data_IF_705571310012
#
_entry.id   IF_705571310012
#
_cell.length_a   1.000
_cell.length_b   1.000
_cell.length_c   1.000
_cell.angle_alpha   90.00
_cell.angle_beta   90.00
_cell.angle_gamma   90.00
#
_symmetry.space_group_name_H-M   'P 1'
#
loop_
_entity.id
_entity.type
_entity.pdbx_description
1 polymer ?
#
# COMPACT_ATOMS: atom_id res chain seq x y z
N UNK A 1 -10.06 -7.89 23.82
CA UNK A 1 -10.46 -7.73 22.54
C UNK A 1 -10.29 -6.32 21.94
N UNK A 2 -9.63 -6.11 20.89
CA UNK A 2 -9.28 -5.12 20.04
C UNK A 2 -10.73 -4.50 19.46
N UNK A 3 -11.60 -5.57 18.72
CA UNK A 3 -13.23 -5.34 18.91
C UNK A 3 -13.65 -4.23 19.64
N UNK A 4 -13.96 -5.22 20.98
CA UNK A 4 -14.45 -4.38 22.45
C UNK A 4 -13.74 -2.85 22.36
N UNK A 5 -12.35 -2.82 22.52
CA UNK A 5 -11.86 -1.01 22.30
C UNK A 5 -12.52 -0.26 21.08
N UNK A 6 -12.53 -1.21 20.15
CA UNK A 6 -12.84 0.04 18.77
C UNK A 6 -14.41 0.19 19.18
N UNK A 7 -15.35 -0.39 19.57
CA UNK A 7 -16.85 -0.14 19.80
C UNK A 7 -16.83 0.60 21.16
N UNK A 8 -16.23 0.97 22.35
CA UNK A 8 -16.20 1.68 23.03
C UNK A 8 -15.85 3.28 22.47
N UNK A 9 -15.56 3.51 21.34
CA UNK A 9 -15.37 4.63 20.55
C UNK A 9 -16.20 5.02 19.68
N UNK A 10 -17.27 4.29 19.69
CA UNK A 10 -18.17 3.76 18.59
C UNK A 10 -17.81 4.16 17.38
N UNK A 11 -16.59 3.12 17.27
CA UNK A 11 -16.04 2.46 15.79
C UNK A 11 -17.06 1.21 15.27
N UNK A 12 -17.77 1.00 14.65
CA UNK A 12 -18.69 -0.40 14.72
C UNK A 12 -17.23 -0.98 13.61
N UNK A 13 -17.11 -2.19 14.41
CA UNK A 13 -16.26 -3.24 13.94
C UNK A 13 -16.94 -4.77 13.81
N UNK A 14 -16.38 -5.60 12.61
CA UNK A 14 -16.73 -6.75 12.23
C UNK A 14 -15.77 -7.46 12.32
N UNK A 15 -16.10 -9.22 12.22
CA UNK A 15 -14.82 -9.81 12.47
C UNK A 15 -14.73 -10.33 10.95
N UNK A 16 -15.89 -10.52 9.96
CA UNK A 16 -15.94 -10.62 9.09
C UNK A 16 -16.87 -9.88 8.35
N UNK A 17 -16.54 -9.85 6.73
CA UNK A 17 -16.80 -8.99 5.76
C UNK A 17 -18.43 -9.03 5.39
N UNK A 18 -18.92 -10.29 5.54
CA UNK A 18 -20.18 -10.88 5.62
C UNK A 18 -21.34 -10.45 6.37
N UNK A 19 -20.75 -9.34 7.82
CA UNK A 19 -21.43 -9.15 8.27
C UNK A 19 -21.98 -7.52 7.86
N UNK A 20 -21.76 -7.28 6.57
CA UNK A 20 -21.35 -5.91 6.10
C UNK A 20 -22.89 -5.98 4.82
N UNK A 21 -23.95 -5.93 4.64
CA UNK A 21 -25.02 -5.87 3.70
C UNK A 21 -24.55 -5.51 2.21
N UNK A 22 -24.96 -6.51 1.08
CA UNK A 22 -24.15 -5.95 -0.23
C UNK A 22 -24.80 -4.93 -0.56
N UNK A 23 -24.30 -4.39 -1.54
CA UNK A 23 -24.66 -3.12 -2.71
C UNK A 23 -24.69 -1.97 -0.93
N UNK A 24 -23.71 -2.13 -0.25
CA UNK A 24 -24.04 -0.74 0.87
C UNK A 24 -23.05 0.00 1.49
N UNK A 25 -22.03 0.15 0.75
CA UNK A 25 -20.56 0.76 0.69
C UNK A 25 -20.42 1.88 -0.40
N UNK A 26 -20.10 3.28 0.03
CA UNK A 26 -19.50 3.88 -1.27
C UNK A 26 -18.13 3.65 -1.46
N UNK A 27 -17.05 3.22 -0.20
CA UNK A 27 -15.97 3.00 -0.46
C UNK A 27 -15.80 1.95 0.77
N UNK A 28 -14.81 1.41 -0.07
CA UNK A 28 -13.58 0.83 1.25
C UNK A 28 -12.31 1.49 0.94
N UNK A 29 -11.19 0.79 2.32
CA UNK A 29 -10.10 1.30 1.92
C UNK A 29 -9.52 0.58 2.35
N UNK A 30 -8.44 -0.25 1.79
CA UNK A 30 -7.10 -1.04 2.66
C UNK A 30 -6.02 -0.39 2.22
N UNK A 31 -5.75 -0.40 3.42
CA UNK A 31 -4.38 0.28 3.67
C UNK A 31 -3.33 -0.75 4.54
N UNK A 32 -2.35 -1.36 3.58
CA UNK A 32 -1.70 -2.30 3.98
C UNK A 32 -2.32 -3.62 4.84
N UNK A 33 -2.80 -3.75 3.48
CA UNK A 33 -3.59 -5.17 3.89
C UNK A 33 -3.71 -6.08 2.76
N UNK A 34 -3.71 -5.70 1.48
CA UNK A 34 -3.77 -6.59 0.26
C UNK A 34 -2.68 -7.63 0.68
N UNK A 35 -1.43 -7.36 0.65
CA UNK A 35 -0.47 -7.55 0.69
C UNK A 35 -0.38 -9.25 1.71
N UNK A 36 -0.85 -9.20 2.67
CA UNK A 36 -1.11 -10.27 3.31
C UNK A 36 -2.73 -10.89 3.19
N UNK A 37 -2.92 -11.08 1.76
CA UNK A 37 -3.97 -12.01 1.97
C UNK A 37 -3.73 -13.57 1.02
N UNK A 38 -4.12 -14.45 1.33
CA UNK A 38 -3.75 -15.79 0.73
C UNK A 38 -4.42 -15.84 -0.41
N UNK A 39 -5.48 -15.24 -0.45
CA UNK A 39 -6.12 -15.04 -1.56
C UNK A 39 -6.97 -13.74 -1.78
N UNK A 40 -6.04 -12.91 -2.49
CA UNK A 40 -6.60 -11.36 -2.54
C UNK A 40 -7.82 -11.25 -3.42
N UNK A 41 -7.94 -12.35 -4.80
CA UNK A 41 -8.49 -12.21 -5.84
C UNK A 41 -10.15 -12.43 -5.23
N UNK A 42 -10.03 -13.51 -4.50
CA UNK A 42 -11.34 -13.70 -3.55
C UNK A 42 -11.97 -12.77 -2.59
N UNK A 43 -10.87 -12.07 -1.57
CA UNK A 43 -11.32 -11.12 -0.90
C UNK A 43 -11.31 -10.06 -1.72
N UNK A 44 -11.31 -9.41 -2.60
CA UNK A 44 -11.45 -8.26 -3.72
C UNK A 44 -12.93 -8.41 -4.04
N UNK A 45 -13.55 -9.92 -4.41
CA UNK A 45 -14.46 -9.88 -4.95
C UNK A 45 -15.94 -9.57 -4.04
N UNK A 46 -15.27 -10.23 -2.54
CA UNK A 46 -15.94 -10.38 -1.66
C UNK A 46 -16.40 -8.40 -1.04
N UNK A 47 -15.27 -7.88 -0.90
CA UNK A 47 -15.59 -6.40 -0.94
C UNK A 47 -16.17 -5.81 -2.13
N UNK A 48 -16.01 -5.80 -3.30
CA UNK A 48 -16.82 -5.61 -4.27
C UNK A 48 -18.22 -5.61 -4.16
N UNK A 49 -18.53 -7.05 -3.91
CA UNK A 49 -20.20 -7.71 -3.77
C UNK A 49 -20.59 -6.23 -2.42
N UNK A 50 -19.68 -5.55 -1.67
CA UNK A 50 -20.51 -5.14 -0.73
C UNK A 50 -20.27 -3.63 -0.91
N UNK A 51 -19.82 -3.05 -2.00
CA UNK A 51 -19.58 -1.88 -2.80
C UNK A 51 -21.65 -2.01 -3.49
N UNK A 52 -21.87 -0.45 -3.43
CA UNK A 52 -22.73 0.04 -4.00
C UNK A 52 -22.44 0.18 -5.46
N UNK A 53 -23.57 0.51 -6.37
CA UNK A 53 -23.05 0.59 -7.92
C UNK A 53 -21.95 1.47 -8.23
N UNK A 54 -20.71 1.91 -8.76
CA UNK A 54 -20.13 2.50 -9.14
C UNK A 54 -19.28 3.02 -7.80
N UNK A 55 -19.42 2.29 -6.69
CA UNK A 55 -18.41 2.49 -5.37
C UNK A 55 -17.36 1.80 -5.85
N UNK A 56 -16.80 2.74 -4.33
CA UNK A 56 -15.11 2.82 -4.73
C UNK A 56 -14.28 1.83 -3.68
N UNK A 57 -12.99 1.43 -4.54
CA UNK A 57 -12.18 0.89 -3.67
C UNK A 57 -10.67 1.33 -3.96
N UNK A 58 -10.08 1.50 -2.73
CA UNK A 58 -8.85 2.34 -2.28
C UNK A 58 -7.82 1.75 -1.49
N UNK A 59 -6.93 1.18 -2.55
CA UNK A 59 -5.91 0.23 -1.86
C UNK A 59 -4.77 1.16 -1.82
N UNK A 60 -4.31 0.92 -0.72
CA UNK A 60 -1.71 1.26 -0.49
C UNK A 60 -1.82 0.01 -0.04
N UNK A 61 -0.47 0.03 -0.51
CA UNK A 61 0.44 -1.29 -0.78
C UNK A 61 2.00 -1.35 -1.27
N UNK A 62 2.84 -1.80 -0.65
CA UNK A 62 4.41 -1.76 -0.78
C UNK A 62 4.81 -1.88 -2.04
N UNK A 63 5.38 -1.32 -2.83
CA UNK A 63 5.67 -1.34 -4.08
C UNK A 63 7.06 -2.18 -4.11
N UNK A 64 6.76 -3.95 -5.14
CA UNK A 64 7.69 -4.54 -5.54
C UNK A 64 8.87 -3.80 -6.43
N UNK A 65 9.08 -3.11 -6.80
CA UNK A 65 9.74 -2.20 -7.81
C UNK A 65 10.29 -1.01 -6.84
N UNK A 66 10.27 -0.75 -5.22
CA UNK A 66 10.84 -0.06 -4.58
C UNK A 66 12.20 0.24 -5.05
N UNK A 67 12.57 1.58 -4.48
CA UNK A 67 14.43 1.73 -5.14
C UNK A 67 15.21 1.02 -4.31
N UNK A 68 14.94 0.55 -3.03
CA UNK A 68 16.14 0.01 -2.60
C UNK A 68 15.72 -1.52 -2.67
N UNK A 69 15.04 -1.83 -3.46
CA UNK A 69 14.27 -3.38 -3.73
C UNK A 69 15.36 -3.34 -5.20
N UNK A 70 14.63 -2.89 -6.40
CA UNK A 70 15.28 -3.07 -7.41
C UNK A 70 16.36 -2.19 -7.76
N UNK A 71 17.00 -0.97 -7.44
CA UNK A 71 17.79 -0.67 -8.06
C UNK A 71 19.26 -0.62 -7.44
N UNK A 72 19.28 -0.84 -5.86
CA UNK A 72 20.41 -0.40 -4.74
C UNK A 72 20.26 -1.77 -4.40
N UNK A 73 19.45 -2.98 -4.45
CA UNK A 73 19.12 -4.39 -4.24
C UNK A 73 19.50 -4.33 -2.73
N UNK A 74 19.31 -3.76 -2.03
CA UNK A 74 19.71 -3.79 -0.28
C UNK A 74 19.31 -4.99 0.54
N UNK A 75 20.25 -6.04 0.61
CA UNK A 75 19.45 -7.23 1.17
C UNK A 75 18.82 -7.05 2.62
N UNK A 76 19.45 -6.04 3.21
CA UNK A 76 18.73 -6.31 4.72
C UNK A 76 17.27 -5.73 4.45
N UNK A 77 17.12 -4.59 3.22
CA UNK A 77 15.63 -4.44 3.45
C UNK A 77 15.06 -4.74 2.40
N UNK A 78 15.53 -5.89 1.76
CA UNK A 78 14.76 -6.75 1.01
C UNK A 78 14.14 -8.06 2.17
N UNK A 79 15.02 -8.12 2.87
CA UNK A 79 14.79 -9.13 4.07
C UNK A 79 13.61 -8.41 5.04
N UNK A 80 13.90 -7.08 5.34
CA UNK A 80 12.56 -6.52 6.19
C UNK A 80 11.68 -6.23 5.49
N UNK A 81 11.35 -5.80 4.49
CA UNK A 81 10.51 -6.00 3.39
C UNK A 81 9.31 -7.36 3.20
N UNK A 82 10.42 -7.93 3.21
CA UNK A 82 9.74 -9.32 2.50
C UNK A 82 10.21 -10.06 3.44
N UNK A 83 9.04 -9.81 5.28
CA UNK A 83 8.78 -10.62 6.31
C UNK A 83 7.61 -11.73 6.13
N UNK A 84 7.67 -12.80 6.65
CA UNK A 84 6.30 -13.57 6.52
C UNK A 84 5.10 -13.64 6.51
N UNK A 85 4.95 -12.27 6.66
CA UNK A 85 3.39 -11.80 6.81
C UNK A 85 3.24 -11.24 5.14
N UNK A 86 4.33 -9.93 4.96
CA UNK A 86 4.13 -10.16 3.17
C UNK A 86 3.89 -11.04 2.54
N UNK A 87 3.12 -11.95 1.54
CA UNK A 87 3.10 -12.69 0.80
C UNK A 87 3.30 -12.23 -0.64
N UNK A 88 2.75 -10.96 -0.95
CA UNK A 88 2.50 -10.71 -2.15
C UNK A 88 3.27 -8.96 -2.37
N UNK A 89 4.23 -8.47 -2.94
CA UNK A 89 4.27 -7.64 -2.99
C UNK A 89 4.44 -7.11 -4.24
N UNK A 90 3.45 -5.93 -4.36
CA UNK A 90 2.32 -5.96 -6.02
C UNK A 90 3.30 -4.74 -7.01
N UNK A 91 3.64 -5.00 -8.42
CA UNK A 91 3.74 -3.82 -9.27
C UNK A 91 2.71 -3.27 -9.52
N UNK A 92 2.85 -2.02 -10.18
CA UNK A 92 1.61 -1.55 -11.29
C UNK A 92 0.57 -2.61 -11.87
N UNK A 93 1.45 -3.45 -12.54
CA UNK A 93 0.76 -4.62 -13.49
C UNK A 93 -0.24 -5.46 -12.91
N UNK A 94 0.54 -5.69 -11.39
CA UNK A 94 0.16 -7.19 -11.04
C UNK A 94 -0.86 -6.73 -10.06
N UNK A 95 -0.98 -5.51 -9.50
CA UNK A 95 -1.88 -4.75 -9.06
C UNK A 95 -3.78 -4.60 -9.87
N UNK A 96 -3.11 -4.15 -11.18
CA UNK A 96 -4.51 -3.86 -12.23
C UNK A 96 -4.75 -5.25 -12.72
N UNK A 97 -3.97 -6.17 -13.03
CA UNK A 97 -4.84 -7.80 -13.12
C UNK A 97 -5.71 -8.14 -11.89
N UNK A 98 -4.81 -8.12 -11.00
CA UNK A 98 -6.10 -8.46 -9.87
C UNK A 98 -7.39 -7.82 -9.74
N UNK A 99 -7.24 -6.53 -9.61
CA UNK A 99 -8.63 -5.78 -10.01
C UNK A 99 -9.19 -6.24 -11.03
N UNK A 100 -8.81 -6.50 -12.32
CA UNK A 100 -9.65 -6.62 -13.53
C UNK A 100 -10.26 -8.15 -13.02
N UNK A 101 -9.36 -8.87 -12.71
CA UNK A 101 -9.96 -10.44 -12.38
C UNK A 101 -10.67 -10.48 -11.40
N UNK A 102 -10.73 -9.64 -10.33
CA UNK A 102 -11.72 -9.43 -9.51
C UNK A 102 -13.13 -8.11 -9.94
N UNK A 103 -13.17 -8.05 -10.99
CA UNK A 103 -14.32 -7.25 -11.48
C UNK A 103 -14.28 -5.82 -11.35
N UNK A 104 -13.55 -5.46 -11.03
CA UNK A 104 -13.00 -3.53 -10.94
C UNK A 104 -12.96 -3.11 -12.24
N UNK A 105 -12.98 -1.35 -12.40
CA UNK A 105 -13.08 -1.02 -13.45
C UNK A 105 -12.75 0.56 -13.32
N UNK A 106 -12.40 0.98 -14.35
CA UNK A 106 -11.78 2.64 -14.27
C UNK A 106 -10.24 2.63 -13.26
N UNK A 107 -10.06 1.37 -13.27
CA UNK A 107 -8.53 1.28 -12.48
C UNK A 107 -7.18 2.65 -12.62
N UNK A 108 -7.12 3.30 -11.52
CA UNK A 108 -5.87 3.96 -11.70
C UNK A 108 -5.20 3.87 -10.70
N UNK A 109 -4.01 3.66 -11.05
CA UNK A 109 -2.36 3.07 -10.03
C UNK A 109 -1.25 4.53 -10.22
N UNK A 110 -1.03 5.01 -8.83
CA UNK A 110 -0.01 6.19 -8.78
C UNK A 110 1.35 5.21 -7.83
N UNK A 111 1.97 5.93 -8.31
CA UNK A 111 3.57 5.77 -7.18
C UNK A 111 3.43 6.61 -6.02
N UNK A 112 3.61 6.43 -4.76
CA UNK A 112 3.98 7.48 -3.86
C UNK A 112 4.63 7.07 -2.92
N UNK A 113 5.83 7.86 -2.59
CA UNK A 113 6.97 8.04 -1.74
C UNK A 113 6.82 8.61 -0.37
N UNK A 114 6.74 6.97 0.25
CA UNK A 114 6.19 7.40 2.42
C UNK A 114 7.31 8.04 2.92
N UNK A 115 8.52 7.43 2.38
CA UNK A 115 10.22 8.02 3.14
C UNK A 115 10.92 7.82 2.33
N UNK A 116 11.28 9.66 2.52
CA UNK A 116 12.13 10.18 2.28
C UNK A 116 13.62 10.13 2.11
N UNK A 117 13.74 10.57 1.22
CA UNK A 117 15.83 10.70 1.03
C UNK A 117 16.20 10.13 2.22
N UNK A 118 15.92 11.00 3.56
CA UNK A 118 17.17 10.59 4.56
C UNK A 118 16.82 9.07 4.98
N UNK A 119 15.65 8.18 4.71
CA UNK A 119 15.11 7.09 4.96
C UNK A 119 16.57 6.47 3.77
N UNK A 120 16.09 6.17 2.47
CA UNK A 120 17.53 5.71 1.52
C UNK A 120 18.34 5.79 2.09
N UNK A 121 18.91 6.93 1.93
CA UNK A 121 20.62 7.58 2.70
C UNK A 121 20.96 6.25 4.39
N UNK A 122 20.16 6.55 4.14
CA UNK A 122 20.46 5.13 6.27
C UNK A 122 20.41 3.91 5.41
N UNK A 123 19.75 3.23 4.73
CA UNK A 123 19.39 2.45 4.78
C UNK A 123 20.62 2.21 3.30
N UNK A 124 20.88 2.50 2.45
CA UNK A 124 22.07 2.56 1.87
C UNK A 124 23.79 2.88 2.28
N UNK A 125 23.74 3.46 3.58
CA UNK A 125 25.07 3.57 4.36
C UNK A 125 24.61 2.47 5.74
N UNK A 126 24.28 2.47 6.56
CA UNK A 126 24.08 2.02 7.48
C UNK A 126 23.00 0.24 7.81
N UNK A 127 22.62 0.08 6.51
CA UNK A 127 21.75 -1.40 6.49
C UNK A 127 20.13 -1.42 7.40
N UNK A 128 19.92 -0.29 7.95
CA UNK A 128 18.58 -0.62 9.10
C UNK A 128 18.03 1.15 8.83
N UNK A 129 16.90 0.53 9.34
CA UNK A 129 15.60 1.43 9.13
C UNK A 129 16.10 3.02 10.37
N UNK A 130 15.01 3.95 10.06
CA UNK A 130 14.72 5.30 10.84
C UNK A 130 15.72 6.44 10.12
N UNK A 131 16.14 6.47 9.07
CA UNK A 131 16.72 7.58 8.42
C UNK A 131 16.07 9.11 8.46
N UNK A 132 14.70 8.89 8.75
CA UNK A 132 13.57 10.16 8.59
C UNK A 132 13.78 10.85 10.05
N UNK A 133 14.61 9.68 11.41
CA UNK A 133 14.93 10.29 12.60
C UNK A 133 16.46 10.91 12.91
N UNK A 134 17.17 10.71 11.69
CA UNK A 134 18.50 10.97 11.41
C UNK A 134 18.95 12.58 11.26
N UNK A 135 20.48 12.78 11.57
CA UNK A 135 20.71 14.04 11.63
C UNK A 135 20.65 14.68 9.76
N UNK A 136 20.70 14.20 8.93
CA UNK A 136 20.55 13.68 7.58
C UNK A 136 18.93 14.46 7.09
N UNK A 137 17.56 14.31 8.12
CA UNK A 137 16.47 14.36 7.72
C UNK A 137 15.96 16.16 7.79
N UNK A 138 17.23 16.53 8.60
CA UNK A 138 17.40 17.93 8.96
C UNK A 138 17.27 18.92 7.91
N UNK A 139 18.49 18.23 7.10
CA UNK A 139 18.54 18.87 5.32
C UNK A 139 17.53 18.84 4.74
N UNK A 140 16.88 18.25 4.39
CA UNK A 140 15.14 17.61 3.89
C UNK A 140 14.39 19.29 3.25
N UNK A 141 14.66 19.91 2.39
CA UNK A 141 13.44 20.76 2.37
C UNK A 141 12.38 20.38 1.53
N UNK A 142 10.52 21.02 1.70
CA UNK A 142 9.62 20.17 0.98
C UNK A 142 9.81 20.09 -0.78
N UNK A 143 10.97 20.98 -1.04
CA UNK A 143 11.13 20.82 -2.43
C UNK A 143 12.09 19.89 -2.85
N UNK A 144 13.20 19.48 -2.11
CA UNK A 144 13.90 17.99 -2.48
C UNK A 144 13.29 17.31 -2.29
N UNK A 145 12.11 16.68 -1.31
CA UNK A 145 11.28 15.64 -1.03
C UNK A 145 10.37 15.81 -2.34
N UNK A 146 9.50 16.66 -2.76
CA UNK A 146 8.88 16.52 -3.90
C UNK A 146 9.85 16.13 -5.04
N UNK A 147 11.05 16.96 -5.50
CA UNK A 147 11.54 16.64 -6.29
C UNK A 147 12.07 15.06 -6.72
N UNK A 148 12.29 14.46 -5.09
CA UNK A 148 12.57 13.23 -4.95
C UNK A 148 11.68 12.29 -5.37
N UNK A 149 10.53 12.15 -4.99
CA UNK A 149 9.65 11.62 -4.99
C UNK A 149 8.67 11.61 -6.45
N UNK A 150 8.60 12.77 -7.48
CA UNK A 150 8.62 12.38 -8.74
C UNK A 150 9.46 12.14 -9.55
N UNK A 151 10.58 11.91 -9.44
CA UNK A 151 11.79 11.20 -9.96
C UNK A 151 11.54 10.17 -9.68
N UNK A 152 11.61 9.46 -8.58
CA UNK A 152 10.94 7.94 -7.96
C UNK A 152 9.79 7.33 -8.88
N UNK A 153 9.12 8.40 -9.01
CA UNK A 153 7.65 7.58 -9.30
C UNK A 153 7.41 7.56 -10.69
N UNK A 154 8.50 8.60 -11.75
CA UNK A 154 8.72 8.06 -13.04
C UNK A 154 9.72 7.08 -13.43
N UNK A 155 10.44 7.01 -12.46
CA UNK A 155 11.13 5.51 -12.69
C UNK A 155 10.55 4.43 -12.66
N UNK A 156 9.10 4.56 -11.89
CA UNK A 156 8.76 3.13 -11.37
C UNK A 156 9.49 2.76 -9.91
N UNK A 157 10.08 3.64 -9.55
CA UNK A 157 10.71 3.03 -8.15
C UNK A 157 10.37 3.51 -6.82
N UNK A 158 8.98 4.26 -6.66
CA UNK A 158 8.62 4.48 -5.32
C UNK A 158 8.26 3.32 -4.56
N UNK A 159 8.59 3.40 -3.01
CA UNK A 159 8.27 2.71 -2.35
C UNK A 159 6.55 2.04 -1.65
N UNK A 160 5.57 2.69 -2.41
CA UNK A 160 4.39 2.17 -2.75
C UNK A 160 3.59 2.58 -3.20
N UNK A 161 2.39 2.06 -3.38
CA UNK A 161 1.47 1.95 -4.62
C UNK A 161 -0.15 2.22 -4.40
N UNK A 162 -0.63 3.27 -4.91
CA UNK A 162 -2.34 3.57 -4.62
C UNK A 162 -3.12 3.17 -5.85
N UNK A 163 -3.85 2.66 -5.71
CA UNK A 163 -4.68 2.00 -6.30
C UNK A 163 -6.12 2.50 -5.79
N UNK A 164 -6.98 3.22 -7.24
CA UNK A 164 -8.32 3.44 -6.97
C UNK A 164 -8.79 2.72 -8.37
N UNK A 165 -10.43 2.16 -8.00
CA UNK A 165 -10.75 1.22 -8.36
C UNK A 165 -12.73 1.19 -8.20
N UNK A 166 -13.17 1.05 -9.43
CA UNK A 166 -14.82 1.10 -9.58
C UNK A 166 -15.27 0.17 -9.59
N UNK A 167 -16.24 -0.67 -8.74
CA UNK A 167 -17.29 -1.83 -8.81
C UNK A 167 -18.11 -1.85 -9.99
#
# INVERSE_FOLDING_TARGET
NFINELNKINIKCHKDISFIDKDSLDACFLFHVLEHFENPIHHLELIRDRLVKDGKIIIEVPHARDFLIKDLKIQEFINFTLWSQHLILHTRESLEKFLLASGYKNIQIYGTQRFSISNHIQWAKDRIPGGHRSEIAKMETPELVNAYEKTLDKLDATDTLIAIAEK
#
